data_IF_195242768068
#
_entry.id   IF_195242768068
#
_cell.length_a   1.000
_cell.length_b   1.000
_cell.length_c   1.000
_cell.angle_alpha   90.00
_cell.angle_beta   90.00
_cell.angle_gamma   90.00
#
_symmetry.space_group_name_H-M   'P 1'
#
loop_
_entity.id
_entity.type
_entity.pdbx_description
1 polymer ?
#
# COMPACT_ATOMS: atom_id res chain seq x y z
N UNK A 1 -60.87 26.08 -40.52
CA UNK A 1 -60.95 26.23 -39.43
C UNK A 1 -60.38 25.64 -38.22
N UNK A 2 -59.15 26.22 -37.77
CA UNK A 2 -58.76 26.35 -36.09
C UNK A 2 -58.01 25.07 -36.07
N UNK A 3 -56.99 25.23 -35.66
CA UNK A 3 -56.09 25.22 -34.80
C UNK A 3 -55.68 25.23 -33.64
N UNK A 4 -56.00 25.03 -32.24
CA UNK A 4 -55.63 25.51 -30.73
C UNK A 4 -54.38 25.58 -31.14
N UNK A 5 -53.70 26.93 -29.82
CA UNK A 5 -52.13 26.98 -29.55
C UNK A 5 -52.19 26.28 -28.45
N UNK A 6 -50.74 26.19 -28.30
CA UNK A 6 -50.03 26.10 -26.67
C UNK A 6 -48.82 26.97 -26.89
N UNK A 7 -48.92 27.82 -26.24
CA UNK A 7 -47.47 29.11 -25.71
C UNK A 7 -46.38 28.35 -25.06
N UNK A 8 -45.52 28.86 -25.32
CA UNK A 8 -44.54 28.69 -24.65
C UNK A 8 -43.26 30.03 -24.55
N UNK A 9 -43.02 30.62 -23.39
CA UNK A 9 -42.57 32.06 -23.53
C UNK A 9 -40.90 32.15 -24.09
N UNK A 10 -40.51 32.92 -25.33
CA UNK A 10 -39.21 33.34 -25.35
C UNK A 10 -38.96 34.70 -24.38
N UNK A 11 -37.83 34.22 -23.60
CA UNK A 11 -37.00 35.24 -22.54
C UNK A 11 -35.90 35.41 -23.99
N UNK A 12 -36.05 37.00 -24.03
CA UNK A 12 -35.07 37.88 -24.80
C UNK A 12 -34.44 38.18 -23.12
N UNK A 13 -32.62 37.82 -23.64
CA UNK A 13 -31.52 38.25 -23.18
C UNK A 13 -30.92 38.82 -23.97
N UNK A 14 -30.68 40.12 -23.73
CA UNK A 14 -29.51 40.67 -24.28
C UNK A 14 -27.89 40.47 -24.15
N UNK A 15 -27.24 39.80 -24.85
CA UNK A 15 -25.78 40.10 -24.81
C UNK A 15 -25.40 41.28 -25.84
N UNK A 16 -24.16 41.55 -24.87
CA UNK A 16 -23.58 43.45 -25.15
C UNK A 16 -22.48 42.45 -26.12
N UNK A 17 -21.85 42.01 -27.20
CA UNK A 17 -20.39 41.44 -28.16
C UNK A 17 -20.08 42.24 -28.32
N UNK A 18 -18.73 42.90 -27.27
CA UNK A 18 -17.58 44.17 -28.33
C UNK A 18 -16.79 43.27 -29.37
N UNK A 19 -17.15 43.61 -30.51
CA UNK A 19 -16.09 43.08 -31.54
C UNK A 19 -15.07 43.91 -31.90
N UNK A 20 -13.91 43.81 -31.22
CA UNK A 20 -12.82 44.81 -31.80
C UNK A 20 -12.03 44.17 -33.34
N UNK A 21 -12.35 45.07 -33.83
CA UNK A 21 -11.86 44.74 -35.26
C UNK A 21 -10.54 45.69 -35.16
N UNK A 22 -9.20 45.00 -34.92
CA UNK A 22 -8.41 44.94 -35.53
C UNK A 22 -7.83 45.28 -36.76
N UNK A 23 -7.85 46.10 -37.86
CA UNK A 23 -7.49 46.62 -38.77
C UNK A 23 -5.56 46.52 -38.72
N UNK A 24 -4.61 45.72 -38.95
CA UNK A 24 -3.46 45.74 -39.21
C UNK A 24 -2.90 46.33 -40.55
N UNK A 25 -2.46 47.34 -40.69
CA UNK A 25 -1.48 48.67 -41.71
C UNK A 25 -0.20 47.61 -42.03
N UNK A 26 -0.28 47.04 -43.09
CA UNK A 26 1.08 46.40 -43.77
C UNK A 26 2.06 47.21 -43.99
N UNK A 27 3.41 47.55 -42.50
CA UNK A 27 4.58 48.15 -42.84
C UNK A 27 5.24 46.97 -43.08
N UNK A 28 6.60 47.30 -44.14
CA UNK A 28 7.51 46.24 -44.30
C UNK A 28 7.95 45.78 -43.30
N UNK A 29 8.25 45.93 -41.67
CA UNK A 29 8.40 45.50 -41.08
C UNK A 29 8.24 44.06 -40.40
N UNK A 30 6.40 44.19 -40.88
CA UNK A 30 5.96 42.78 -40.96
C UNK A 30 6.34 41.79 -41.71
N UNK A 31 7.02 41.42 -42.72
CA UNK A 31 7.59 40.91 -43.20
C UNK A 31 8.98 40.09 -42.79
N UNK A 32 9.70 40.79 -42.03
CA UNK A 32 10.79 40.50 -40.76
C UNK A 32 10.19 39.83 -39.76
N UNK A 33 9.36 40.65 -39.41
CA UNK A 33 8.52 39.89 -38.16
C UNK A 33 7.82 38.24 -38.76
N UNK A 34 7.39 38.14 -39.69
CA UNK A 34 6.75 37.27 -39.83
C UNK A 34 8.06 35.74 -40.28
N UNK A 35 8.97 36.99 -41.07
CA UNK A 35 10.05 35.48 -41.27
C UNK A 35 10.68 34.97 -40.04
N UNK A 36 10.69 36.07 -38.73
CA UNK A 36 11.20 35.31 -37.64
C UNK A 36 10.29 34.36 -36.95
N UNK A 37 9.38 34.89 -36.93
CA UNK A 37 8.31 34.20 -36.27
C UNK A 37 8.31 32.63 -37.11
N UNK A 38 8.38 32.52 -38.43
CA UNK A 38 8.26 31.21 -39.16
C UNK A 38 9.52 30.58 -38.75
N UNK A 39 10.81 31.35 -38.76
CA UNK A 39 12.13 30.45 -38.10
C UNK A 39 12.10 29.86 -36.93
N UNK A 40 11.29 30.39 -35.98
CA UNK A 40 11.45 30.44 -34.50
C UNK A 40 10.11 29.11 -34.55
N UNK A 41 9.45 29.18 -35.06
CA UNK A 41 7.96 27.89 -35.71
C UNK A 41 9.12 26.93 -36.42
N UNK A 42 9.24 26.84 -37.02
CA UNK A 42 10.21 26.27 -37.82
C UNK A 42 11.50 25.27 -36.75
N UNK A 43 12.01 25.90 -36.13
CA UNK A 43 12.67 25.81 -34.78
C UNK A 43 12.48 25.29 -33.94
N UNK A 44 11.36 25.27 -33.45
CA UNK A 44 10.29 24.81 -32.04
C UNK A 44 9.95 23.39 -33.05
N UNK A 45 9.92 23.30 -34.26
CA UNK A 45 9.01 22.27 -34.78
C UNK A 45 10.09 21.28 -35.03
N UNK A 46 11.49 21.85 -35.48
CA UNK A 46 12.58 20.61 -35.25
C UNK A 46 13.11 20.46 -34.51
N UNK A 47 13.25 21.23 -33.26
CA UNK A 47 14.18 20.95 -31.81
C UNK A 47 12.74 20.06 -31.82
N UNK A 48 11.37 19.59 -31.55
CA UNK A 48 10.35 18.95 -30.91
C UNK A 48 10.32 17.28 -31.51
N UNK A 49 10.92 18.01 -33.25
CA UNK A 49 11.10 16.26 -33.94
C UNK A 49 12.20 15.63 -33.49
N UNK A 50 13.36 16.74 -33.13
CA UNK A 50 14.96 16.09 -32.85
C UNK A 50 14.75 15.53 -31.59
N UNK A 51 14.47 15.92 -30.29
CA UNK A 51 14.22 15.39 -28.92
C UNK A 51 12.91 14.35 -29.25
N UNK A 52 12.24 14.44 -30.11
CA UNK A 52 11.38 12.81 -29.95
C UNK A 52 12.13 11.93 -30.87
N UNK A 53 12.78 12.41 -31.96
CA UNK A 53 13.95 11.49 -32.64
C UNK A 53 14.66 10.79 -31.75
N UNK A 54 15.29 11.86 -30.42
CA UNK A 54 16.37 11.28 -30.27
C UNK A 54 16.03 10.18 -28.82
N UNK A 55 14.96 10.84 -28.66
CA UNK A 55 14.10 9.71 -27.48
C UNK A 55 13.71 8.05 -28.19
N UNK A 56 13.49 8.39 -29.53
CA UNK A 56 13.16 6.98 -29.94
C UNK A 56 14.81 6.59 -29.73
N UNK A 57 15.58 7.42 -30.25
CA UNK A 57 17.12 6.47 -31.32
C UNK A 57 17.39 5.89 -29.89
N UNK A 58 17.69 6.81 -28.62
CA UNK A 58 18.03 6.26 -27.23
C UNK A 58 17.08 5.21 -26.64
N UNK A 59 16.13 4.79 -26.89
CA UNK A 59 15.01 3.95 -26.10
C UNK A 59 15.18 2.18 -27.36
N UNK A 60 15.90 2.74 -28.42
CA UNK A 60 15.98 1.51 -29.72
C UNK A 60 17.21 1.34 -29.93
N UNK A 61 18.10 2.02 -29.74
CA UNK A 61 19.91 1.78 -29.90
C UNK A 61 20.43 1.87 -29.26
N UNK A 62 21.20 0.65 -29.10
CA UNK A 62 22.01 0.10 -27.75
C UNK A 62 23.31 1.04 -27.94
N UNK A 63 24.12 0.65 -27.25
CA UNK A 63 25.70 1.41 -27.15
C UNK A 63 26.62 1.00 -28.79
N UNK A 64 26.16 -0.55 -28.89
CA UNK A 64 26.73 -1.02 -29.67
C UNK A 64 26.45 -0.71 -31.23
N UNK A 65 25.06 -0.31 -30.98
CA UNK A 65 24.11 0.57 -31.96
C UNK A 65 24.69 1.89 -32.64
N UNK A 66 24.88 2.26 -31.57
CA UNK A 66 25.66 3.74 -32.02
C UNK A 66 26.93 3.81 -32.39
N UNK A 67 27.57 3.00 -31.86
CA UNK A 67 28.82 2.65 -33.02
C UNK A 67 29.15 2.08 -34.17
N UNK A 68 28.16 1.40 -34.67
CA UNK A 68 27.30 0.43 -35.55
C UNK A 68 27.21 1.94 -36.44
N UNK A 69 25.87 3.12 -35.96
CA UNK A 69 25.73 4.14 -36.80
C UNK A 69 26.49 5.18 -37.17
N UNK A 70 27.32 4.98 -36.04
CA UNK A 70 28.61 6.01 -36.24
C UNK A 70 29.27 5.47 -37.42
N UNK A 71 29.57 4.00 -37.58
CA UNK A 71 30.15 3.70 -38.39
C UNK A 71 29.83 3.62 -40.16
N UNK A 72 28.30 3.68 -39.74
CA UNK A 72 28.16 3.97 -41.06
C UNK A 72 27.59 5.46 -41.71
N UNK A 73 27.88 6.87 -40.13
CA UNK A 73 27.69 7.85 -41.06
C UNK A 73 28.97 8.71 -41.60
N UNK A 74 30.20 7.56 -41.00
CA UNK A 74 31.84 8.05 -41.30
C UNK A 74 32.06 7.25 -43.12
N UNK A 75 31.03 6.65 -43.22
CA UNK A 75 31.64 6.05 -44.79
C UNK A 75 31.79 7.25 -45.70
N UNK A 76 30.82 8.28 -45.63
CA UNK A 76 31.29 9.56 -46.94
C UNK A 76 32.24 10.36 -46.72
N UNK A 77 33.02 10.68 -45.58
CA UNK A 77 34.13 11.11 -45.03
C UNK A 77 35.38 9.56 -45.62
N UNK A 78 35.29 8.52 -45.67
CA UNK A 78 36.11 7.67 -45.77
C UNK A 78 36.32 7.51 -47.26
N UNK A 79 34.60 7.81 -48.01
CA UNK A 79 35.01 7.98 -49.63
C UNK A 79 35.96 9.07 -50.29
N UNK A 80 35.77 10.14 -49.72
CA UNK A 80 36.13 11.53 -49.96
C UNK A 80 37.98 11.69 -49.31
N UNK A 81 37.96 10.69 -48.26
CA UNK A 81 39.54 11.06 -47.88
C UNK A 81 40.34 9.85 -48.59
N UNK A 82 39.97 8.78 -49.06
CA UNK A 82 40.36 7.22 -49.92
C UNK A 82 40.90 6.54 -48.88
N UNK A 83 40.01 6.55 -47.65
CA UNK A 83 40.59 5.73 -46.15
C UNK A 83 39.61 4.76 -46.22
N UNK A 84 40.52 3.45 -47.36
CA UNK A 84 39.85 1.79 -46.97
C UNK A 84 39.52 1.32 -45.90
N UNK A 85 40.26 1.72 -44.87
CA UNK A 85 39.57 0.61 -43.62
C UNK A 85 38.16 1.26 -42.77
N UNK A 86 37.83 2.64 -43.14
CA UNK A 86 37.27 3.52 -42.79
C UNK A 86 36.12 3.08 -43.72
N UNK A 87 36.01 3.21 -44.94
CA UNK A 87 34.75 2.51 -46.14
C UNK A 87 34.74 0.77 -45.55
N UNK A 88 35.23 0.18 -45.58
CA UNK A 88 34.94 -1.46 -45.00
C UNK A 88 34.49 -1.31 -43.76
N UNK A 89 34.86 -0.40 -42.74
CA UNK A 89 34.37 -0.56 -41.18
C UNK A 89 32.76 -0.13 -41.57
N UNK A 90 32.42 0.95 -42.18
CA UNK A 90 30.96 1.77 -42.50
C UNK A 90 30.00 0.58 -43.07
N UNK A 91 30.97 0.35 -44.21
CA UNK A 91 30.08 -0.82 -45.32
C UNK A 91 29.66 -2.10 -44.47
N UNK A 92 30.45 -2.84 -43.36
CA UNK A 92 30.21 -3.85 -42.41
C UNK A 92 29.09 -3.34 -41.76
N UNK A 93 29.24 -2.29 -41.14
CA UNK A 93 28.00 -1.89 -39.91
C UNK A 93 26.99 -1.39 -41.03
N UNK A 94 26.91 -1.12 -42.20
CA UNK A 94 25.36 -0.84 -42.80
C UNK A 94 24.79 -2.23 -43.14
N UNK A 95 25.96 -3.20 -43.38
CA UNK A 95 25.30 -4.63 -43.75
C UNK A 95 24.70 -5.32 -42.47
N UNK A 96 25.30 -5.19 -41.40
CA UNK A 96 24.64 -5.70 -40.22
C UNK A 96 23.54 -4.57 -39.73
N UNK A 97 23.22 -3.70 -39.99
CA UNK A 97 21.88 -2.75 -39.46
C UNK A 97 21.22 -3.21 -40.53
N UNK A 98 21.56 -3.50 -41.84
CA UNK A 98 20.40 -3.80 -42.19
C UNK A 98 19.61 -5.51 -42.20
N UNK A 99 20.11 -6.38 -41.55
CA UNK A 99 20.16 -7.46 -40.82
C UNK A 99 19.24 -7.37 -39.92
N UNK A 100 19.53 -6.40 -39.25
CA UNK A 100 18.99 -6.07 -37.84
C UNK A 100 17.56 -5.39 -38.10
N UNK A 101 17.37 -4.33 -38.86
CA UNK A 101 15.94 -3.56 -39.25
C UNK A 101 15.07 -4.62 -39.06
N UNK A 102 14.79 -5.69 -39.62
CA UNK A 102 13.36 -6.63 -39.70
C UNK A 102 13.36 -6.90 -38.97
N UNK A 103 13.97 -7.35 -37.22
CA UNK A 103 14.15 -7.92 -35.97
C UNK A 103 13.32 -6.78 -35.32
N UNK A 104 13.18 -5.60 -35.55
CA UNK A 104 12.47 -3.97 -34.91
C UNK A 104 11.02 -4.48 -35.66
N UNK A 105 10.61 -4.80 -36.76
CA UNK A 105 9.14 -4.62 -37.46
C UNK A 105 8.47 -5.72 -36.89
N UNK A 106 7.54 -5.62 -35.93
CA UNK A 106 7.01 -6.45 -35.30
C UNK A 106 5.85 -6.09 -34.20
N UNK A 107 6.14 -5.00 -33.74
CA UNK A 107 6.03 -4.21 -32.13
C UNK A 107 4.45 -4.54 -31.40
N UNK A 108 3.88 -5.32 -31.96
CA UNK A 108 2.44 -5.77 -31.42
C UNK A 108 2.46 -7.15 -31.57
N UNK A 109 3.35 -7.94 -31.75
CA UNK A 109 3.16 -9.52 -32.25
C UNK A 109 2.63 -10.29 -31.07
N UNK A 110 2.84 -10.08 -29.77
CA UNK A 110 2.49 -10.81 -28.55
C UNK A 110 1.26 -10.36 -27.56
N UNK A 111 0.23 -10.52 -27.56
CA UNK A 111 -0.40 -10.50 -26.52
C UNK A 111 -0.34 -11.29 -25.64
N UNK A 112 0.31 -10.96 -24.26
CA UNK A 112 0.89 -11.49 -23.08
C UNK A 112 -0.11 -10.59 -22.00
N UNK A 113 -0.64 -11.85 -21.28
CA UNK A 113 -1.56 -11.46 -20.03
C UNK A 113 -0.63 -12.25 -19.01
N UNK A 114 -0.57 -11.80 -17.79
CA UNK A 114 -0.16 -12.54 -16.52
C UNK A 114 -1.04 -12.75 -15.56
N UNK A 115 -1.99 -13.56 -15.68
CA UNK A 115 -2.74 -14.07 -14.37
C UNK A 115 -2.01 -14.58 -12.68
N UNK A 116 -2.24 -13.83 -11.63
CA UNK A 116 -2.01 -14.48 -10.72
C UNK A 116 -3.43 -14.97 -9.94
N UNK A 117 -3.68 -16.25 -9.46
CA UNK A 117 -5.39 -16.74 -9.03
C UNK A 117 -5.35 -15.97 -7.41
N UNK A 118 -4.57 -15.71 -7.04
CA UNK A 118 -4.74 -15.19 -5.95
C UNK A 118 -4.00 -13.45 -5.63
N UNK A 119 -5.20 -12.72 -5.17
CA UNK A 119 -4.24 -11.50 -4.72
C UNK A 119 -3.78 -11.35 -3.28
N UNK A 120 -3.88 -12.57 -2.53
CA UNK A 120 -3.54 -12.42 -1.20
C UNK A 120 -3.23 -13.99 -0.76
N UNK A 121 -1.47 -13.89 0.06
CA UNK A 121 -1.10 -15.21 0.59
C UNK A 121 -0.53 -15.08 2.04
N UNK A 122 -0.44 -16.03 3.09
CA UNK A 122 0.47 -15.82 4.31
C UNK A 122 1.92 -16.02 3.40
N UNK A 123 2.78 -15.23 4.23
CA UNK A 123 4.31 -15.29 4.65
C UNK A 123 4.63 -16.58 4.62
N UNK A 124 5.66 -16.91 3.98
CA UNK A 124 6.24 -18.39 3.92
C UNK A 124 5.24 -19.42 2.80
N UNK A 125 4.59 -18.79 1.83
CA UNK A 125 3.83 -19.40 0.97
C UNK A 125 4.65 -19.79 -0.12
N UNK A 126 3.69 -19.77 -1.57
CA UNK A 126 4.44 -20.11 -2.58
C UNK A 126 3.37 -19.64 -3.85
N UNK A 127 3.11 -18.92 -4.65
CA UNK A 127 2.06 -18.31 -5.55
C UNK A 127 2.63 -18.65 -6.48
N UNK A 128 1.77 -19.11 -7.45
CA UNK A 128 1.99 -19.87 -8.67
C UNK A 128 1.34 -18.59 -9.79
N UNK A 129 1.98 -18.06 -10.01
CA UNK A 129 1.24 -17.07 -11.66
C UNK A 129 2.18 -17.80 -12.79
N UNK A 130 0.45 -17.66 -14.01
CA UNK A 130 0.50 -18.24 -14.93
C UNK A 130 0.91 -17.44 -16.37
N UNK A 131 2.11 -17.42 -16.92
CA UNK A 131 1.82 -16.11 -17.97
C UNK A 131 1.65 -16.74 -19.22
N UNK A 132 0.78 -16.25 -19.82
CA UNK A 132 0.09 -16.59 -21.13
C UNK A 132 0.73 -15.77 -22.53
N UNK A 133 1.19 -16.20 -23.41
CA UNK A 133 2.14 -15.62 -24.65
C UNK A 133 1.19 -16.11 -25.73
N UNK A 134 0.26 -15.16 -26.66
CA UNK A 134 -0.13 -15.05 -27.68
C UNK A 134 0.30 -14.35 -29.07
N UNK A 135 0.53 -15.04 -30.10
CA UNK A 135 1.06 -14.78 -31.01
C UNK A 135 -0.51 -14.07 -31.81
N UNK A 136 -0.38 -12.55 -31.82
CA UNK A 136 -1.92 -11.89 -32.49
C UNK A 136 -0.91 -11.58 -33.78
N UNK A 137 0.23 -11.90 -34.46
CA UNK A 137 0.41 -11.52 -35.52
C UNK A 137 -0.38 -12.21 -36.59
N UNK A 138 0.04 -11.93 -38.32
CA UNK A 138 -0.42 -12.75 -38.98
C UNK A 138 0.70 -13.54 -39.66
N UNK A 139 1.81 -13.75 -38.99
CA UNK A 139 2.93 -14.04 -39.26
C UNK A 139 3.76 -15.14 -37.79
N UNK A 140 4.54 -15.83 -38.38
CA UNK A 140 5.20 -16.58 -37.52
C UNK A 140 6.38 -15.71 -36.43
N UNK A 141 6.11 -15.60 -35.37
CA UNK A 141 7.38 -14.48 -34.72
C UNK A 141 8.23 -15.23 -34.08
N UNK A 142 9.26 -14.58 -33.71
CA UNK A 142 10.20 -15.24 -33.72
C UNK A 142 10.57 -15.37 -32.17
N UNK A 143 11.80 -16.52 -31.77
CA UNK A 143 12.04 -16.48 -30.22
C UNK A 143 12.16 -14.96 -29.75
N UNK A 144 11.40 -15.09 -28.55
CA UNK A 144 11.72 -13.73 -27.29
C UNK A 144 11.69 -13.90 -26.31
N UNK A 145 11.72 -12.80 -25.37
CA UNK A 145 11.93 -13.13 -23.89
C UNK A 145 11.16 -11.94 -23.72
N UNK A 146 10.31 -12.28 -22.29
CA UNK A 146 9.58 -11.48 -21.88
C UNK A 146 10.00 -11.33 -20.51
N UNK A 147 10.01 -9.96 -19.51
CA UNK A 147 11.00 -9.77 -18.48
C UNK A 147 9.74 -9.81 -17.64
N UNK A 148 9.44 -10.34 -16.60
CA UNK A 148 8.08 -10.23 -15.53
C UNK A 148 8.78 -9.48 -14.35
N UNK A 149 8.32 -8.08 -13.73
CA UNK A 149 9.31 -8.02 -12.61
C UNK A 149 8.43 -8.43 -11.13
N UNK A 150 9.06 -8.82 -10.68
CA UNK A 150 8.28 -9.57 -9.54
C UNK A 150 8.92 -8.62 -7.89
N UNK A 151 8.74 -7.56 -7.42
CA UNK A 151 8.84 -7.38 -6.72
C UNK A 151 10.46 -5.92 -6.79
N UNK A 152 11.34 -6.34 -6.25
CA UNK A 152 12.94 -6.41 -6.43
C UNK A 152 13.12 -6.79 -7.54
N UNK A 153 13.18 -7.99 -7.65
CA UNK A 153 13.58 -8.87 -8.93
C UNK A 153 12.97 -8.78 -10.34
N UNK A 154 13.42 -9.37 -11.39
CA UNK A 154 13.09 -9.45 -12.52
C UNK A 154 13.14 -11.26 -12.95
N UNK A 155 12.00 -11.77 -13.54
CA UNK A 155 12.10 -13.43 -13.56
C UNK A 155 11.98 -13.17 -15.57
N UNK A 156 12.79 -13.63 -15.64
CA UNK A 156 13.24 -14.04 -17.41
C UNK A 156 12.45 -14.96 -18.22
N UNK A 157 11.69 -14.79 -19.01
CA UNK A 157 10.45 -16.05 -19.58
C UNK A 157 11.12 -16.05 -21.23
N UNK A 158 11.14 -16.54 -21.88
CA UNK A 158 12.02 -17.36 -22.90
C UNK A 158 10.83 -17.81 -23.68
N UNK A 159 10.45 -17.08 -24.73
CA UNK A 159 9.14 -17.53 -25.39
C UNK A 159 9.82 -18.09 -27.36
N UNK A 160 9.42 -19.57 -27.18
CA UNK A 160 9.60 -20.43 -28.50
C UNK A 160 9.32 -19.69 -29.91
N UNK A 161 9.53 -19.85 -30.53
CA UNK A 161 8.88 -19.50 -32.12
C UNK A 161 6.83 -20.14 -31.96
N UNK A 162 6.58 -18.70 -32.60
CA UNK A 162 5.28 -18.83 -32.17
C UNK A 162 4.40 -18.63 -33.53
N UNK A 163 3.72 -19.76 -33.97
CA UNK A 163 2.68 -19.37 -35.22
C UNK A 163 1.67 -18.47 -34.62
N UNK A 164 1.00 -18.08 -36.22
CA UNK A 164 0.09 -17.23 -36.05
C UNK A 164 -1.45 -17.72 -35.40
N UNK A 165 -1.63 -16.88 -33.91
CA UNK A 165 -2.71 -17.56 -33.01
C UNK A 165 -2.41 -18.48 -31.66
N UNK A 166 -1.04 -19.34 -32.34
CA UNK A 166 -0.18 -20.17 -30.85
C UNK A 166 -0.14 -19.56 -30.30
N UNK A 167 -0.55 -20.24 -28.70
CA UNK A 167 0.13 -19.56 -27.66
C UNK A 167 0.92 -20.76 -26.90
N UNK A 168 1.48 -19.78 -25.97
CA UNK A 168 2.44 -20.44 -24.86
C UNK A 168 2.39 -20.37 -23.41
N UNK A 169 2.21 -20.90 -22.88
CA UNK A 169 1.93 -20.84 -21.26
C UNK A 169 3.12 -21.03 -20.41
N UNK A 170 3.43 -20.05 -19.59
CA UNK A 170 4.10 -20.71 -18.28
C UNK A 170 4.08 -20.24 -16.83
N UNK A 171 4.58 -21.24 -16.06
CA UNK A 171 4.36 -21.00 -14.98
C UNK A 171 5.54 -20.26 -14.10
N UNK A 172 4.66 -19.49 -13.26
CA UNK A 172 6.40 -18.53 -12.72
C UNK A 172 5.85 -18.43 -11.17
N UNK A 173 6.77 -18.79 -10.43
CA UNK A 173 6.57 -19.23 -8.59
C UNK A 173 7.53 -17.55 -8.72
N UNK A 174 6.53 -17.25 -7.36
CA UNK A 174 6.54 -16.11 -6.86
C UNK A 174 6.79 -16.70 -5.51
N UNK A 175 8.57 -16.58 -4.65
CA UNK A 175 8.84 -16.39 -3.73
C UNK A 175 8.20 -15.45 -2.59
N UNK A 176 7.34 -15.88 -1.18
CA UNK A 176 6.58 -14.82 -0.40
C UNK A 176 7.60 -15.54 0.76
N UNK A 177 8.47 -14.89 1.22
CA UNK A 177 9.43 -15.88 2.39
C UNK A 177 9.14 -14.44 3.10
N UNK A 178 8.65 -13.87 3.28
CA UNK A 178 8.30 -12.58 4.30
C UNK A 178 7.04 -11.75 4.20
N UNK A 179 6.78 -11.15 4.72
CA UNK A 179 5.05 -10.25 5.15
C UNK A 179 5.33 -8.80 4.16
N UNK A 180 4.58 -8.31 3.05
CA UNK A 180 5.08 -7.19 2.10
C UNK A 180 4.45 -7.03 1.28
N UNK A 181 3.76 -5.98 -0.03
CA UNK A 181 3.09 -6.01 -0.66
C UNK A 181 4.30 -5.96 -1.65
N UNK A 182 4.08 -7.04 -2.95
CA UNK A 182 4.34 -7.88 -3.75
C UNK A 182 4.54 -6.79 -5.25
N UNK A 183 4.62 -5.77 -5.96
CA UNK A 183 4.49 -5.01 -7.01
C UNK A 183 4.44 -6.52 -8.05
N UNK A 184 3.83 -6.98 -9.12
CA UNK A 184 4.18 -7.72 -10.19
C UNK A 184 3.52 -7.13 -11.10
N UNK A 185 4.76 -6.84 -12.25
CA UNK A 185 4.40 -6.35 -13.51
C UNK A 185 4.70 -4.66 -13.38
N UNK A 186 5.02 -3.85 -14.14
CA UNK A 186 4.48 -4.25 -15.81
C UNK A 186 5.10 -4.89 -16.71
N UNK A 187 4.23 -6.23 -17.17
CA UNK A 187 5.02 -7.19 -18.14
C UNK A 187 5.71 -6.57 -19.27
N UNK A 188 6.97 -6.84 -19.48
CA UNK A 188 7.94 -5.72 -20.41
C UNK A 188 8.27 -7.21 -21.72
N UNK A 189 7.64 -7.30 -22.88
CA UNK A 189 8.06 -8.15 -23.76
C UNK A 189 9.39 -7.21 -24.84
N UNK A 190 10.54 -7.62 -24.39
CA UNK A 190 12.09 -7.52 -24.84
C UNK A 190 12.04 -8.08 -26.25
N UNK A 191 12.13 -7.48 -27.29
CA UNK A 191 12.85 -7.91 -28.34
C UNK A 191 14.45 -7.43 -29.01
N UNK A 192 15.15 -8.33 -29.23
CA UNK A 192 16.25 -7.61 -29.41
C UNK A 192 17.20 -8.25 -30.93
N UNK A 193 18.11 -7.77 -31.66
CA UNK A 193 18.44 -8.14 -32.75
C UNK A 193 19.44 -9.18 -32.52
N UNK A 194 19.63 -10.18 -33.10
CA UNK A 194 20.90 -11.53 -33.22
C UNK A 194 22.32 -10.59 -32.72
N UNK A 195 22.43 -9.59 -33.17
CA UNK A 195 24.13 -8.59 -32.83
C UNK A 195 23.62 -7.94 -31.43
N UNK A 196 22.19 -7.24 -31.09
CA UNK A 196 22.05 -6.73 -30.04
C UNK A 196 22.84 -5.13 -30.49
N UNK A 197 22.47 -4.26 -31.50
CA UNK A 197 22.79 -3.39 -32.04
C UNK A 197 21.46 -2.15 -31.93
N UNK A 198 20.00 -2.98 -31.89
CA UNK A 198 18.68 -2.99 -31.94
C UNK A 198 18.21 -3.10 -30.72
N UNK A 199 16.86 -2.80 -29.72
CA UNK A 199 16.09 -3.09 -28.67
C UNK A 199 14.99 -2.78 -28.40
N UNK A 200 13.82 -3.34 -28.58
CA UNK A 200 12.47 -3.02 -29.01
C UNK A 200 12.02 -3.53 -27.32
N UNK A 201 11.66 -2.27 -26.44
CA UNK A 201 10.63 -2.96 -25.54
C UNK A 201 9.20 -2.65 -25.63
N UNK A 202 8.19 -3.37 -25.07
CA UNK A 202 6.86 -2.75 -24.83
C UNK A 202 6.51 -3.54 -23.66
N UNK A 203 6.52 -2.44 -22.86
CA UNK A 203 5.79 -3.00 -21.13
C UNK A 203 3.73 -2.73 -21.74
N UNK A 204 3.18 -3.52 -20.84
CA UNK A 204 2.07 -3.52 -20.57
C UNK A 204 2.09 -2.84 -19.10
N UNK A 205 0.42 -1.85 -19.38
CA UNK A 205 0.49 -0.99 -18.23
C UNK A 205 -0.07 -1.58 -16.62
N UNK A 206 -0.24 -2.75 -16.62
CA UNK A 206 -0.84 -3.30 -15.93
C UNK A 206 0.18 -4.13 -14.80
N UNK A 207 -0.04 -3.41 -13.48
CA UNK A 207 0.44 -3.48 -12.45
C UNK A 207 -0.07 -4.56 -11.41
N UNK A 208 0.14 -6.03 -10.70
CA UNK A 208 -0.77 -6.42 -9.69
C UNK A 208 -0.08 -6.94 -8.94
N UNK A 209 -0.84 -6.08 -7.58
CA UNK A 209 -0.24 -6.40 -5.88
C UNK A 209 -1.25 -7.64 -5.66
N UNK A 210 0.40 -8.37 -4.86
CA UNK A 210 0.21 -9.39 -4.35
C UNK A 210 0.74 -8.81 -2.62
N UNK A 211 -1.03 -9.19 -2.22
CA UNK A 211 -1.12 -8.89 -0.58
C UNK A 211 -0.26 -9.89 0.42
N UNK A 212 1.28 -10.03 0.80
CA UNK A 212 1.71 -10.93 1.93
C UNK A 212 1.41 -11.08 3.23
N UNK A 213 -0.04 -11.56 3.99
CA UNK A 213 -0.32 -11.66 5.04
C UNK A 213 1.22 -11.86 5.78
N UNK A 214 1.29 -11.34 7.54
CA UNK A 214 2.00 -11.89 8.35
C UNK A 214 1.08 -13.09 9.15
N UNK A 215 2.33 -13.92 9.46
CA UNK A 215 1.50 -15.25 10.29
C UNK A 215 0.55 -14.86 11.30
N UNK A 216 -0.51 -15.71 11.54
CA UNK A 216 -1.49 -15.44 13.06
C UNK A 216 -1.63 -16.28 13.32
N UNK A 217 -2.00 -16.10 14.91
CA UNK A 217 -2.45 -17.44 15.49
C UNK A 217 -3.57 -17.68 16.24
N UNK A 218 -4.78 -18.71 16.77
CA UNK A 218 -5.32 -18.30 17.34
C UNK A 218 -5.26 -18.63 18.58
N UNK A 219 -5.24 -17.38 19.26
CA UNK A 219 -5.59 -17.29 20.58
C UNK A 219 -6.60 -16.99 21.38
N UNK A 220 -7.05 -17.86 22.16
CA UNK A 220 -8.03 -17.63 23.32
C UNK A 220 -8.88 -16.06 23.24
N UNK A 221 -10.35 -16.35 23.63
CA UNK A 221 -11.06 -15.27 23.57
C UNK A 221 -10.08 -13.75 24.66
N UNK A 222 -10.18 -13.01 24.09
CA UNK A 222 -9.36 -11.71 25.39
C UNK A 222 -10.27 -10.94 26.06
N UNK A 223 -12.07 -11.75 26.20
CA UNK A 223 -12.89 -11.33 27.10
C UNK A 223 -12.47 -12.30 28.25
N UNK A 224 -11.98 -13.61 28.52
CA UNK A 224 -12.52 -14.46 29.73
C UNK A 224 -11.54 -14.14 30.85
N UNK A 225 -9.76 -13.69 30.46
CA UNK A 225 -9.00 -14.14 31.29
C UNK A 225 -8.72 -12.39 31.88
N UNK A 226 -8.86 -11.42 31.20
CA UNK A 226 -8.05 -10.31 31.50
C UNK A 226 -9.30 -9.08 31.95
N UNK A 227 -10.80 -9.44 31.97
CA UNK A 227 -12.12 -9.34 32.33
C UNK A 227 -11.84 -9.71 34.20
N UNK A 228 -11.13 -10.69 34.30
CA UNK A 228 -11.57 -11.47 35.94
C UNK A 228 -10.65 -10.87 36.82
N UNK A 229 -9.50 -10.62 36.12
CA UNK A 229 -8.39 -10.25 36.69
C UNK A 229 -8.12 -8.89 37.56
N UNK A 230 -9.24 -7.83 37.08
CA UNK A 230 -9.19 -6.38 37.53
C UNK A 230 -9.77 -6.25 38.80
N UNK A 231 -10.24 -7.41 39.76
CA UNK A 231 -10.50 -7.12 41.13
C UNK A 231 -10.45 -8.07 42.13
N UNK A 232 -11.15 -9.39 41.36
CA UNK A 232 -12.15 -10.52 42.43
C UNK A 232 -13.00 -9.87 43.07
N UNK A 233 -13.53 -8.74 42.20
CA UNK A 233 -14.65 -7.78 42.96
C UNK A 233 -14.91 -7.21 41.76
N UNK A 234 -16.11 -6.72 41.06
CA UNK A 234 -16.94 -6.07 40.22
C UNK A 234 -16.80 -4.61 40.47
N UNK A 235 -15.87 -4.44 39.35
CA UNK A 235 -15.77 -2.91 39.65
C UNK A 235 -17.49 -2.10 39.30
N UNK A 236 -18.03 -1.65 40.33
CA UNK A 236 -19.33 -0.65 40.06
C UNK A 236 -18.93 0.57 39.99
N UNK A 237 -17.95 0.74 39.27
CA UNK A 237 -17.16 2.44 39.12
C UNK A 237 -18.01 3.62 37.97
N UNK A 238 -19.48 3.89 38.52
CA UNK A 238 -20.56 4.70 38.11
C UNK A 238 -19.54 6.23 38.01
N UNK A 239 -19.33 6.32 35.86
CA UNK A 239 -18.89 7.78 35.24
C UNK A 239 -20.15 7.93 34.67
N UNK A 240 -19.92 9.13 34.37
CA UNK A 240 -21.31 9.85 33.69
C UNK A 240 -20.97 9.62 31.79
N UNK A 241 -20.70 8.56 31.19
CA UNK A 241 -21.17 9.10 29.53
C UNK A 241 -22.17 7.73 29.11
N UNK A 242 -23.31 7.69 28.17
CA UNK A 242 -23.88 6.63 28.16
C UNK A 242 -24.90 5.64 28.68
N UNK A 243 -26.01 5.35 28.54
CA UNK A 243 -26.95 4.39 29.49
C UNK A 243 -27.96 3.73 29.03
N UNK A 244 -27.80 1.88 28.98
CA UNK A 244 -28.44 1.30 28.80
C UNK A 244 -29.27 0.91 29.51
N UNK A 245 -30.12 0.60 28.92
CA UNK A 245 -31.50 -0.24 30.39
C UNK A 245 -31.10 -1.81 30.51
N UNK A 246 -31.16 -2.03 31.84
CA UNK A 246 -30.83 -3.13 32.62
C UNK A 246 -31.55 -3.73 33.37
N UNK A 247 -32.35 -2.94 34.27
CA UNK A 247 -33.13 -3.49 35.33
C UNK A 247 -34.05 -2.43 35.65
N UNK A 248 -35.32 -3.16 36.57
CA UNK A 248 -35.92 -2.19 37.22
C UNK A 248 -35.87 -2.39 38.80
N UNK A 249 -36.03 -1.46 39.57
CA UNK A 249 -35.45 -1.57 41.14
C UNK A 249 -36.22 -0.74 41.85
N UNK A 250 -36.37 -0.78 43.28
CA UNK A 250 -37.03 -0.11 44.13
C UNK A 250 -36.23 1.13 44.52
N UNK A 251 -36.59 2.46 44.38
CA UNK A 251 -36.26 3.71 44.37
C UNK A 251 -35.35 3.79 46.20
N UNK A 252 -34.34 4.08 45.83
CA UNK A 252 -33.59 4.50 47.01
C UNK A 252 -33.63 6.02 47.30
N UNK A 253 -33.08 6.67 48.45
CA UNK A 253 -33.18 7.98 48.42
C UNK A 253 -31.75 8.42 48.12
N UNK A 254 -31.65 9.05 47.05
CA UNK A 254 -30.31 9.76 46.16
C UNK A 254 -30.72 9.63 44.53
N UNK A 255 -31.73 9.05 44.48
CA UNK A 255 -31.80 8.38 42.53
C UNK A 255 -32.58 9.19 41.98
N UNK A 256 -32.12 9.95 41.09
CA UNK A 256 -32.68 10.70 40.56
C UNK A 256 -34.05 10.86 39.82
N UNK A 257 -34.98 11.65 40.23
CA UNK A 257 -36.25 11.63 39.44
C UNK A 257 -36.87 11.16 38.55
N UNK A 258 -36.05 11.66 37.43
CA UNK A 258 -36.15 11.56 36.19
C UNK A 258 -35.97 9.94 35.85
N UNK A 259 -35.54 9.36 36.67
CA UNK A 259 -35.46 7.65 36.60
C UNK A 259 -36.55 6.92 36.69
N UNK A 260 -37.53 7.14 37.42
CA UNK A 260 -38.85 6.98 37.93
C UNK A 260 -39.16 5.83 36.70
N UNK A 261 -39.80 4.75 36.82
CA UNK A 261 -40.57 4.25 35.77
C UNK A 261 -42.10 4.23 36.28
N UNK A 262 -42.52 5.07 35.91
CA UNK A 262 -44.22 5.13 36.08
C UNK A 262 -44.95 4.30 36.09
N UNK A 263 -44.61 3.55 34.55
CA UNK A 263 -45.40 2.05 34.27
C UNK A 263 -45.37 0.80 35.53
N UNK A 264 -44.40 0.85 36.02
CA UNK A 264 -43.96 -0.08 36.83
C UNK A 264 -44.51 0.39 38.39
N UNK A 265 -44.15 1.35 39.05
CA UNK A 265 -44.60 2.28 39.67
C UNK A 265 -45.74 1.96 40.11
N UNK A 266 -46.68 2.34 38.74
CA UNK A 266 -48.11 2.13 39.27
C UNK A 266 -48.87 0.96 39.31
N UNK A 267 -47.80 -0.32 39.18
CA UNK A 267 -48.59 -1.40 39.09
C UNK A 267 -48.27 -2.32 40.82
N UNK A 268 -46.91 -1.93 40.92
CA UNK A 268 -46.43 -2.41 42.41
C UNK A 268 -46.74 -1.66 43.36
N UNK A 269 -47.29 0.07 43.19
CA UNK A 269 -47.76 0.66 44.35
C UNK A 269 -46.52 1.19 44.81
N UNK A 270 -45.02 0.84 44.88
CA UNK A 270 -43.71 1.61 45.35
C UNK A 270 -42.87 2.32 44.31
N UNK A 271 -42.37 3.25 44.80
CA UNK A 271 -41.53 3.98 43.73
C UNK A 271 -40.48 3.03 43.23
N UNK A 272 -40.24 2.81 41.83
CA UNK A 272 -39.10 1.65 40.46
C UNK A 272 -38.49 2.84 40.14
N UNK A 273 -36.99 2.32 40.17
CA UNK A 273 -36.23 3.29 38.96
C UNK A 273 -35.94 2.47 38.17
N UNK A 274 -35.65 2.95 36.59
CA UNK A 274 -34.96 2.04 35.63
C UNK A 274 -33.52 2.60 36.28
N UNK A 275 -33.06 0.90 36.58
CA UNK A 275 -31.42 1.10 36.67
C UNK A 275 -30.81 0.71 35.48
N UNK A 276 -30.35 1.39 34.41
CA UNK A 276 -28.97 1.54 33.88
C UNK A 276 -27.70 1.00 34.28
N UNK A 277 -27.50 -0.07 32.74
CA UNK A 277 -26.23 -0.59 33.38
C UNK A 277 -25.43 0.69 32.07
N UNK A 278 -24.42 0.80 32.18
CA UNK A 278 -23.20 1.22 31.13
C UNK A 278 -22.55 0.12 30.57
N UNK A 279 -23.32 -0.21 29.13
CA UNK A 279 -22.63 -1.27 28.17
C UNK A 279 -21.25 -0.25 27.63
N UNK A 280 -20.32 -0.35 28.53
CA UNK A 280 -18.98 0.05 27.99
C UNK A 280 -18.88 -0.57 26.78
N UNK A 281 -18.73 0.11 25.28
CA UNK A 281 -18.30 -0.61 24.57
C UNK A 281 -16.48 -0.70 25.13
N UNK A 282 -16.13 -2.11 25.46
CA UNK A 282 -14.63 -1.97 25.81
C UNK A 282 -13.57 -2.09 24.73
N UNK A 283 -13.55 -0.94 24.54
CA UNK A 283 -12.38 -1.35 23.46
C UNK A 283 -11.27 -1.66 23.10
N UNK A 284 -10.65 -2.32 22.85
CA UNK A 284 -9.57 -2.89 22.67
C UNK A 284 -8.77 -2.20 21.76
N UNK A 285 -7.44 -2.02 22.46
CA UNK A 285 -6.36 -1.48 21.23
C UNK A 285 -5.01 -1.96 21.56
N UNK A 286 -4.73 -1.87 20.38
CA UNK A 286 -3.00 -2.58 20.12
C UNK A 286 -2.50 -1.68 19.69
N UNK A 287 -1.18 -1.07 20.16
CA UNK A 287 -0.38 -0.13 19.72
C UNK A 287 1.21 -1.20 19.26
N UNK A 288 1.71 -0.80 18.39
CA UNK A 288 2.58 -1.81 17.22
C UNK A 288 3.77 -0.14 17.43
N UNK A 289 4.55 -1.05 18.20
CA UNK A 289 6.11 0.16 17.79
C UNK A 289 6.24 -0.55 16.23
N UNK A 290 6.82 0.39 15.50
CA UNK A 290 7.74 1.05 14.19
C UNK A 290 8.84 1.49 14.51
N UNK A 291 9.11 1.63 16.00
CA UNK A 291 10.62 2.68 15.85
C UNK A 291 11.99 1.17 15.96
N UNK A 292 12.27 1.55 14.34
CA UNK A 292 13.34 0.57 14.37
C UNK A 292 14.30 0.40 15.89
N UNK A 293 14.33 1.10 16.45
CA UNK A 293 15.30 0.69 17.89
C UNK A 293 14.83 0.31 18.77
N UNK A 294 13.24 0.23 18.35
CA UNK A 294 12.37 -0.31 19.59
C UNK A 294 12.70 -1.85 19.39
N UNK A 295 13.41 -2.40 17.92
CA UNK A 295 13.77 -4.33 18.19
C UNK A 295 15.33 -4.25 17.80
N UNK A 296 15.37 -5.50 18.16
CA UNK A 296 17.12 -6.08 17.84
C UNK A 296 17.27 -6.10 16.64
N UNK A 297 16.09 -7.25 15.49
CA UNK A 297 16.62 -7.59 14.09
C UNK A 297 15.15 -7.71 13.74
N UNK A 298 15.10 -8.01 11.95
CA UNK A 298 14.23 -7.86 11.18
C UNK A 298 13.45 -8.89 11.83
N UNK A 299 13.76 -10.28 12.03
CA UNK A 299 13.11 -11.42 12.65
C UNK A 299 12.11 -10.97 14.19
N UNK A 300 12.54 -10.77 15.18
CA UNK A 300 11.75 -9.75 16.07
C UNK A 300 10.71 -8.52 15.32
N UNK A 301 10.70 -8.06 14.64
CA UNK A 301 9.88 -7.12 14.41
C UNK A 301 8.06 -7.91 13.26
N UNK A 302 8.86 -9.00 12.72
CA UNK A 302 8.15 -9.82 11.88
C UNK A 302 7.07 -10.29 12.97
N UNK A 303 7.70 -11.18 13.83
CA UNK A 303 7.16 -11.63 15.65
C UNK A 303 6.01 -10.45 16.06
N UNK A 304 6.59 -9.60 16.12
CA UNK A 304 5.70 -8.18 16.60
C UNK A 304 4.37 -8.08 15.80
N UNK A 305 4.71 -7.84 14.41
CA UNK A 305 3.48 -7.99 13.77
C UNK A 305 2.61 -8.95 13.72
N UNK A 306 3.11 -10.31 13.63
CA UNK A 306 2.45 -11.59 13.62
C UNK A 306 1.64 -11.34 14.69
N UNK A 307 2.30 -10.78 15.94
CA UNK A 307 1.59 -10.88 17.46
C UNK A 307 0.17 -9.83 17.43
N UNK A 308 0.80 -8.69 16.71
CA UNK A 308 -0.59 -8.01 16.61
C UNK A 308 -1.79 -8.06 15.71
N UNK A 309 -1.49 -8.64 14.46
CA UNK A 309 -2.76 -9.27 13.70
C UNK A 309 -3.04 -10.21 14.05
N UNK A 310 -2.12 -11.24 14.83
CA UNK A 310 -3.38 -12.22 16.05
C UNK A 310 -4.28 -11.63 17.24
N UNK A 311 -3.47 -10.53 17.89
CA UNK A 311 -5.01 -9.91 18.80
C UNK A 311 -5.77 -8.99 18.00
N UNK A 312 -5.36 -8.57 16.81
CA UNK A 312 -6.31 -7.63 16.34
C UNK A 312 -7.22 -8.27 15.72
N UNK A 313 -7.26 -9.96 14.52
CA UNK A 313 -7.77 -10.94 14.11
C UNK A 313 -8.91 -12.08 14.82
N UNK A 314 -8.37 -12.01 16.15
CA UNK A 314 -8.66 -12.34 17.46
C UNK A 314 -10.14 -11.46 17.79
N UNK A 315 -10.07 -10.10 17.83
CA UNK A 315 -10.90 -9.00 19.03
C UNK A 315 -11.69 -9.11 17.43
N UNK A 316 -11.65 -8.64 16.55
CA UNK A 316 -12.88 -8.54 15.41
C UNK A 316 -13.57 -9.83 15.09
N UNK A 317 -13.07 -11.15 15.62
CA UNK A 317 -13.69 -12.70 15.90
C UNK A 317 -14.73 -12.40 17.06
N UNK A 318 -14.06 -11.85 17.96
CA UNK A 318 -14.97 -11.73 19.33
C UNK A 318 -15.70 -10.90 18.91
N UNK A 319 -16.05 -9.97 18.13
CA UNK A 319 -17.41 -8.77 17.83
C UNK A 319 -16.57 -7.60 18.68
N UNK A 320 -15.37 -7.32 19.32
CA UNK A 320 -15.50 -6.38 20.04
C UNK A 320 -14.91 -5.26 18.68
N UNK A 321 -15.20 -3.82 19.37
CA UNK A 321 -14.70 -2.62 18.90
C UNK A 321 -13.05 -2.96 19.34
N UNK A 322 -12.41 -2.94 18.32
CA UNK A 322 -10.77 -2.59 18.32
C UNK A 322 -10.44 -1.53 17.31
N UNK A 323 -9.00 -1.00 17.98
CA UNK A 323 -8.45 -0.05 17.23
C UNK A 323 -6.98 -0.58 17.42
N UNK A 324 -6.25 -0.57 15.74
CA UNK A 324 -5.10 -0.47 15.34
C UNK A 324 -4.16 0.07 15.55
N UNK A 325 -3.06 0.69 16.43
CA UNK A 325 -2.12 1.97 15.82
C UNK A 325 -0.84 1.66 15.99
N UNK A 326 -0.05 2.39 14.76
CA UNK A 326 0.99 2.02 14.64
C UNK A 326 1.62 3.71 14.56
N UNK A 327 2.67 3.93 14.86
CA UNK A 327 3.52 5.06 14.53
C UNK A 327 3.31 5.79 13.20
N UNK A 328 3.46 6.20 12.83
CA UNK A 328 3.27 6.80 11.12
C UNK A 328 4.21 8.42 11.24
N UNK A 329 5.39 8.84 10.69
CA UNK A 329 5.88 10.05 10.26
C UNK A 329 5.10 10.42 9.05
N UNK A 330 4.67 11.98 9.16
CA UNK A 330 4.24 12.38 7.99
C UNK A 330 4.89 13.66 7.60
N UNK A 331 6.09 13.38 6.26
CA UNK A 331 7.00 13.96 6.02
C UNK A 331 5.91 15.31 5.08
N UNK A 332 5.73 16.28 6.37
CA UNK A 332 4.52 17.70 5.34
C UNK A 332 6.18 18.22 4.98
N UNK A 333 5.68 18.83 3.65
CA UNK A 333 6.66 19.74 3.11
C UNK A 333 7.27 20.64 3.41
N UNK A 334 7.47 21.29 4.53
CA UNK A 334 8.38 22.47 5.24
C UNK A 334 9.07 22.07 6.85
N UNK A 335 10.01 21.03 6.29
CA UNK A 335 11.74 21.22 7.58
C UNK A 335 11.21 20.87 8.91
N UNK A 336 10.35 20.25 9.02
CA UNK A 336 9.70 19.83 10.73
C UNK A 336 8.96 18.51 10.37
N UNK A 337 9.30 17.62 11.05
CA UNK A 337 8.08 16.36 10.59
C UNK A 337 7.83 16.43 11.93
N UNK A 338 5.96 15.97 11.74
CA UNK A 338 5.02 15.49 13.00
C UNK A 338 4.93 14.37 12.60
N UNK A 339 4.90 14.12 13.90
CA UNK A 339 5.03 12.49 14.40
C UNK A 339 3.64 12.43 14.52
N UNK A 340 2.48 11.52 14.29
CA UNK A 340 1.29 11.61 14.12
C UNK A 340 1.10 9.75 14.49
N UNK A 341 0.06 9.34 15.11
CA UNK A 341 -0.64 7.91 15.15
C UNK A 341 -1.36 7.54 13.59
N UNK A 342 -0.92 6.07 12.96
CA UNK A 342 -1.55 5.82 11.89
C UNK A 342 -2.75 4.80 12.77
N UNK A 343 -3.78 5.07 12.56
CA UNK A 343 -5.25 4.13 12.32
C UNK A 343 -4.95 3.02 11.46
N UNK A 344 -5.04 1.56 11.85
CA UNK A 344 -5.31 1.36 10.74
C UNK A 344 -6.76 0.59 10.46
N UNK A 345 -7.14 0.77 9.19
CA UNK A 345 -8.63 0.32 9.27
C UNK A 345 -9.02 -1.31 9.74
N UNK A 346 -10.16 -1.18 10.60
CA UNK A 346 -10.15 -2.75 11.35
C UNK A 346 -11.34 -3.15 10.71
N UNK A 347 -12.13 -2.72 9.92
CA UNK A 347 -13.15 -3.47 9.14
C UNK A 347 -13.55 -4.73 9.07
N UNK A 348 -12.40 -5.32 8.82
CA UNK A 348 -12.43 -6.82 8.59
C UNK A 348 -11.21 -6.88 9.04
N UNK A 349 -10.89 -8.33 9.46
CA UNK A 349 -9.64 -9.20 9.76
C UNK A 349 -9.02 -9.05 8.39
N UNK A 350 -9.48 -9.25 6.76
CA UNK A 350 -8.85 -9.14 6.11
C UNK A 350 -8.08 -7.72 5.70
N UNK A 351 -8.85 -6.86 6.21
CA UNK A 351 -7.95 -5.20 5.63
C UNK A 351 -7.24 -4.64 6.48
N UNK A 352 -7.18 -5.26 8.09
CA UNK A 352 -6.32 -5.31 8.88
C UNK A 352 -5.12 -6.29 8.83
N UNK A 353 -5.23 -7.40 7.89
CA UNK A 353 -3.92 -7.60 7.52
C UNK A 353 -2.83 -7.47 6.32
N UNK A 354 -3.89 -6.59 5.31
CA UNK A 354 -3.38 -5.86 4.33
C UNK A 354 -2.90 -4.65 4.53
N UNK A 355 -3.45 -4.16 5.74
CA UNK A 355 -2.21 -2.64 6.01
C UNK A 355 -1.03 -2.93 7.09
N UNK A 356 -1.38 -4.41 7.74
CA UNK A 356 -0.19 -5.65 7.96
C UNK A 356 0.96 -5.15 7.64
N UNK A 357 0.57 -5.82 6.27
CA UNK A 357 1.69 -6.51 5.19
C UNK A 357 2.56 -4.98 4.81
N UNK A 358 2.01 -4.11 4.88
CA UNK A 358 2.42 -2.31 4.71
C UNK A 358 3.27 -1.80 5.52
N UNK A 359 3.57 -2.14 6.64
CA UNK A 359 3.97 -1.75 7.60
C UNK A 359 5.00 -2.47 7.46
N UNK A 360 6.54 -1.43 8.02
CA UNK A 360 7.66 -1.63 8.22
C UNK A 360 8.16 -0.64 9.12
N UNK A 361 9.19 -1.30 9.65
CA UNK A 361 10.23 -0.70 10.95
C UNK A 361 11.07 0.50 10.17
N UNK A 362 11.11 1.91 10.83
CA UNK A 362 11.94 2.82 10.45
C UNK A 362 12.45 3.79 11.48
N UNK A 363 13.71 4.18 11.44
CA UNK A 363 14.34 5.15 12.33
C UNK A 363 13.79 6.39 12.76
N UNK A 364 12.99 7.01 11.50
CA UNK A 364 12.23 8.04 12.05
C UNK A 364 10.99 8.07 12.61
N UNK A 365 10.18 6.79 12.74
CA UNK A 365 9.38 6.99 13.40
C UNK A 365 9.52 7.04 15.30
N UNK A 366 8.11 7.42 15.86
CA UNK A 366 8.36 8.15 17.17
C UNK A 366 8.20 6.52 18.18
N UNK A 367 9.11 6.89 19.33
CA UNK A 367 9.50 5.91 20.30
C UNK A 367 7.68 5.19 21.03
N UNK A 368 7.69 3.75 21.24
CA UNK A 368 6.19 3.78 21.69
C UNK A 368 5.55 4.19 22.71
N UNK A 369 6.20 4.97 23.57
CA UNK A 369 5.95 5.92 24.84
C UNK A 369 5.18 6.97 24.17
N UNK A 370 5.43 7.02 23.40
CA UNK A 370 4.82 8.80 22.39
C UNK A 370 3.60 8.08 21.65
N UNK A 371 3.48 6.90 21.24
CA UNK A 371 2.55 6.64 20.62
C UNK A 371 1.37 6.50 21.35
N UNK A 372 1.35 5.85 22.58
CA UNK A 372 1.01 5.56 23.68
C UNK A 372 0.14 6.56 23.87
N UNK A 373 0.74 8.05 24.58
CA UNK A 373 0.62 9.31 25.14
C UNK A 373 -0.32 9.76 23.86
N UNK A 374 -0.26 9.60 22.52
CA UNK A 374 -1.00 10.31 21.84
C UNK A 374 -2.14 9.49 21.58
N UNK A 375 -2.30 8.23 21.48
CA UNK A 375 -3.03 7.06 21.46
C UNK A 375 -4.39 7.84 22.34
N UNK A 376 -3.90 7.66 23.74
CA UNK A 376 -4.48 7.58 24.35
C UNK A 376 -5.46 8.83 24.81
N UNK A 377 -5.11 10.07 24.34
CA UNK A 377 -5.79 11.29 23.77
C UNK A 377 -6.59 11.40 22.84
N UNK A 378 -6.43 10.42 21.40
CA UNK A 378 -7.20 10.68 20.35
C UNK A 378 -8.05 9.45 20.12
N UNK A 379 -8.07 8.49 20.91
CA UNK A 379 -8.43 6.96 20.88
C UNK A 379 -9.73 7.11 22.59
N UNK A 380 -10.32 7.46 23.01
CA UNK A 380 -11.46 7.19 24.18
C UNK A 380 -11.91 5.82 24.19
N UNK A 381 -12.32 5.40 25.36
CA UNK A 381 -13.21 4.53 25.93
C UNK A 381 -12.57 2.95 25.69
N UNK A 382 -10.68 3.12 25.58
CA UNK A 382 -9.81 2.13 25.50
C UNK A 382 -10.24 1.79 27.00
N UNK A 383 -10.60 -0.09 27.08
CA UNK A 383 -10.83 -1.03 28.32
C UNK A 383 -9.00 -1.49 28.48
N UNK A 384 -8.53 -1.86 27.64
CA UNK A 384 -7.44 -2.67 27.56
C UNK A 384 -6.55 -2.01 26.17
N UNK A 385 -5.65 -1.81 26.64
CA UNK A 385 -3.94 -1.62 25.94
C UNK A 385 -3.20 -2.85 25.65
N UNK A 386 -2.95 -3.55 24.33
CA UNK A 386 -2.24 -4.30 23.86
C UNK A 386 -0.87 -3.27 23.46
N UNK A 387 0.54 -3.56 23.82
CA UNK A 387 1.62 -2.50 23.44
C UNK A 387 2.48 -3.64 22.93
N UNK A 388 2.83 -3.46 21.70
CA UNK A 388 3.67 -4.24 21.46
C UNK A 388 4.75 -3.63 20.70
N UNK A 389 6.07 -4.80 21.33
CA UNK A 389 7.67 -4.03 21.02
C UNK A 389 8.56 -5.03 21.02
N UNK A 390 9.71 -4.78 21.05
CA UNK A 390 10.92 -5.49 20.74
C UNK A 390 11.58 -5.95 21.72
N UNK A 391 12.90 -6.46 22.19
CA UNK A 391 13.77 -6.85 22.66
C UNK A 391 14.33 -5.67 23.77
N UNK A 392 14.32 -4.50 23.19
CA UNK A 392 15.44 -3.87 23.18
C UNK A 392 14.60 -2.30 24.11
N UNK A 393 13.50 -2.72 23.90
CA UNK A 393 12.68 -1.67 25.03
C UNK A 393 13.21 -1.84 26.38
N UNK A 394 13.52 -0.90 27.34
CA UNK A 394 14.27 -1.54 28.91
C UNK A 394 12.75 -1.85 29.64
N UNK A 395 12.91 -2.14 30.41
CA UNK A 395 12.39 -2.72 31.24
C UNK A 395 11.63 -1.28 32.47
N UNK A 396 12.20 -0.77 32.07
CA UNK A 396 12.07 1.07 32.74
C UNK A 396 10.79 1.52 32.29
N UNK A 397 11.15 1.34 30.55
CA UNK A 397 9.86 2.42 29.41
C UNK A 397 9.18 1.19 29.96
N UNK A 398 8.96 0.00 29.79
CA UNK A 398 7.90 -0.52 29.81
C UNK A 398 6.63 -0.74 31.10
N UNK A 399 7.34 -0.72 32.32
CA UNK A 399 6.83 -0.02 33.48
C UNK A 399 6.23 1.34 33.17
N UNK A 400 6.76 2.37 32.98
CA UNK A 400 6.39 3.79 32.75
C UNK A 400 4.89 3.87 31.73
N UNK A 401 4.83 2.50 30.90
CA UNK A 401 3.72 2.58 29.98
C UNK A 401 2.19 2.75 30.66
N UNK A 402 1.85 1.99 31.62
CA UNK A 402 1.05 2.24 32.56
C UNK A 402 0.09 3.66 32.76
N UNK A 403 1.70 4.52 33.06
CA UNK A 403 1.13 6.38 33.35
C UNK A 403 1.03 7.16 31.85
N UNK A 404 1.12 6.32 30.78
CA UNK A 404 0.69 7.01 29.58
C UNK A 404 -0.89 7.09 29.40
N UNK A 405 -1.53 6.00 30.19
CA UNK A 405 -3.24 5.53 29.84
C UNK A 405 -3.99 5.78 31.08
N UNK A 406 -5.16 6.50 31.15
CA UNK A 406 -5.72 6.35 32.24
C UNK A 406 -6.07 5.41 33.23
N UNK A 407 -5.96 5.47 34.26
CA UNK A 407 -5.75 4.34 35.74
C UNK A 407 -7.02 3.14 35.56
N UNK A 408 -8.15 3.37 34.61
CA UNK A 408 -8.88 2.18 34.04
C UNK A 408 -8.59 1.38 33.23
N UNK A 409 -7.59 1.81 32.30
CA UNK A 409 -6.92 0.90 31.68
C UNK A 409 -6.51 -0.52 31.54
N UNK A 410 -6.38 -1.18 31.63
CA UNK A 410 -5.33 -2.70 31.40
C UNK A 410 -4.49 -2.44 30.59
N UNK A 411 -3.38 -2.18 31.07
CA UNK A 411 -1.69 -2.07 29.58
C UNK A 411 -1.21 -3.55 30.16
N UNK A 412 -1.01 -3.96 28.69
CA UNK A 412 -0.42 -5.23 28.89
C UNK A 412 0.57 -5.14 27.44
N UNK A 413 2.21 -5.14 28.28
CA UNK A 413 2.95 -4.94 27.25
C UNK A 413 3.31 -6.17 26.28
N UNK A 414 3.09 -6.49 25.26
CA UNK A 414 3.97 -7.47 24.02
C UNK A 414 5.30 -8.14 23.82
N UNK A 415 6.40 -8.00 24.93
CA UNK A 415 7.73 -7.59 24.59
C UNK A 415 7.84 -9.10 23.66
N UNK A 416 8.49 -9.04 21.90
CA UNK A 416 8.93 -9.79 21.77
C UNK A 416 10.72 -9.77 22.02
N UNK A 417 11.24 -11.26 22.37
CA UNK A 417 12.26 -11.48 22.52
C UNK A 417 12.92 -12.91 22.22
N UNK A 418 13.45 -12.75 21.36
CA UNK A 418 13.65 -14.72 20.49
C UNK A 418 14.92 -15.38 21.13
N UNK A 419 15.73 -15.02 22.39
CA UNK A 419 16.79 -15.21 23.43
C UNK A 419 16.10 -15.41 24.45
N UNK A 420 14.97 -14.68 24.91
CA UNK A 420 14.34 -14.96 26.18
C UNK A 420 13.70 -15.97 26.44
N UNK A 421 13.13 -16.51 27.66
CA UNK A 421 12.11 -17.60 27.73
C UNK A 421 10.66 -16.70 28.06
N UNK A 422 9.65 -17.60 27.56
CA UNK A 422 8.59 -17.06 27.63
C UNK A 422 7.87 -16.99 28.67
N UNK A 423 7.44 -15.77 29.10
CA UNK A 423 6.69 -15.37 30.20
C UNK A 423 6.33 -14.39 30.29
N UNK A 424 5.01 -14.15 31.92
CA UNK A 424 4.53 -12.98 32.11
C UNK A 424 4.95 -12.44 33.78
N UNK A 425 5.15 -11.01 33.39
CA UNK A 425 5.38 -10.66 35.00
C UNK A 425 4.72 -9.42 35.12
N UNK A 426 4.09 -8.95 36.09
CA UNK A 426 3.47 -7.48 36.44
C UNK A 426 4.72 -7.02 36.82
N UNK A 427 4.67 -5.56 35.85
CA UNK A 427 5.70 -4.50 36.23
C UNK A 427 4.89 -3.25 37.04
N UNK A 428 4.67 -2.78 38.15
CA UNK A 428 4.39 -1.55 38.33
C UNK A 428 2.62 -1.43 37.56
N UNK A 429 2.01 -2.54 37.67
CA UNK A 429 0.37 -1.99 36.97
C UNK A 429 0.41 -2.42 35.39
N UNK A 430 1.61 -2.87 34.95
CA UNK A 430 1.67 -3.31 33.65
C UNK A 430 2.35 -4.78 33.50
N UNK A 431 1.46 -5.24 32.81
CA UNK A 431 1.24 -6.41 32.55
C UNK A 431 2.49 -7.22 31.51
N UNK A 432 3.57 -7.51 31.68
CA UNK A 432 4.48 -7.77 30.68
C UNK A 432 4.64 -9.19 30.29
N UNK A 433 4.37 -9.25 28.74
CA UNK A 433 3.94 -10.56 28.05
C UNK A 433 5.67 -10.67 27.25
N UNK A 434 6.28 -11.55 27.53
CA UNK A 434 7.42 -11.80 26.97
C UNK A 434 7.33 -13.19 26.19
N UNK A 435 7.48 -13.24 24.65
CA UNK A 435 7.47 -14.01 23.59
C UNK A 435 8.51 -14.18 23.20
N UNK A 436 8.78 -15.75 22.48
CA UNK A 436 10.44 -15.57 21.64
C UNK A 436 9.55 -16.13 20.54
N UNK A 437 8.63 -17.43 20.45
CA UNK A 437 8.05 -17.41 19.14
C UNK A 437 6.42 -17.32 19.16
N UNK A 438 5.89 -17.27 18.01
CA UNK A 438 4.56 -16.44 17.92
C UNK A 438 3.43 -17.02 18.56
N UNK A 439 3.66 -18.71 18.52
CA UNK A 439 2.64 -19.56 19.40
C UNK A 439 2.71 -19.40 20.98
N UNK A 440 3.72 -18.44 21.64
CA UNK A 440 4.35 -18.39 23.23
C UNK A 440 2.93 -17.32 23.54
N UNK A 441 2.43 -16.38 22.54
CA UNK A 441 1.32 -15.53 22.29
C UNK A 441 0.09 -16.01 22.87
N UNK A 442 -0.32 -17.46 22.13
CA UNK A 442 -1.27 -18.27 22.07
C UNK A 442 -1.08 -18.86 23.66
N UNK A 443 -0.07 -19.50 24.10
CA UNK A 443 -0.28 -20.19 25.66
C UNK A 443 -0.12 -19.65 27.08
N UNK A 444 0.59 -18.68 25.88
CA UNK A 444 0.50 -17.47 28.06
C UNK A 444 -0.41 -17.26 28.18
N UNK A 445 -1.65 -16.71 27.16
CA UNK A 445 -2.81 -16.27 27.30
C UNK A 445 -4.15 -17.02 27.18
N UNK A 446 -3.81 -18.52 27.24
CA UNK A 446 -4.49 -19.49 27.60
C UNK A 446 -4.24 -19.69 28.96
N UNK A 447 -3.16 -19.86 29.74
CA UNK A 447 -2.94 -20.19 30.70
C UNK A 447 -3.51 -18.81 31.71
N UNK A 448 -3.74 -17.70 31.39
CA UNK A 448 -4.43 -16.65 32.08
C UNK A 448 -6.10 -16.96 31.47
N UNK A 449 -6.41 -17.17 30.11
CA UNK A 449 -8.10 -17.42 30.96
C UNK A 449 -8.74 -18.91 31.40
N UNK A 450 -7.93 -19.57 31.86
CA UNK A 450 -8.04 -20.94 32.71
C UNK A 450 -7.97 -20.80 34.08
#
# INVERSE_FOLDING_TARGET
MTFNTESRGTQTATSTGLTTHTRYSTSRRGLFVRALVWCVRVWEAARSAAVATWGWLRETVTAAGCLALLAVLALPVGLVLGWTELIVAGAIAAGILLIALPFLAGGKAYSVSFHVPVERVVAGGEVLGTLDVTNVAKNFELPGRIDVPIGHGTTEISVPLLRPGAHHSEVVTIPTPHRGIIDIGPVTTLRTDPVGLLRREHAQAQVHRLYVHPITVSIPSTSAGFVRDLEGNPTNRIVASDMSFHAIREYAPGDAQRSIHWKSTAKTGQLMVRQYEESRRSRLLVALSLFQNDFADADEFEIAVSAAGSLGTRAIRDGRDVAIVASEQIEELARSSVHSIRSLPVVSARALLDELSAVDRTPTTMPIDDVCALTSQAIPDVSIAFVVCGSTVPAARLRALTLRFPPDVAVVAVRVDPLAVPSYRELAGTGVLTIAVLDDLRSLLAKRAS
#
